data_IF_691159950546
#
_entry.id   IF_691159950546
#
_cell.length_a   1.000
_cell.length_b   1.000
_cell.length_c   1.000
_cell.angle_alpha   90.00
_cell.angle_beta   90.00
_cell.angle_gamma   90.00
#
_symmetry.space_group_name_H-M   'P 1'
#
loop_
_entity.id
_entity.type
_entity.pdbx_description
1 polymer ?
#
# COMPACT_ATOMS: atom_id res chain seq x y z
N UNK A 1 5.06 -14.69 0.66
CA UNK A 1 5.89 -13.12 0.51
C UNK A 1 5.80 -12.61 2.15
N UNK A 2 7.41 -11.92 2.57
CA UNK A 2 7.33 -11.71 3.98
C UNK A 2 6.47 -10.26 3.66
N UNK A 3 6.12 -9.31 4.78
CA UNK A 3 5.28 -8.48 4.91
C UNK A 3 6.57 -7.13 4.31
N UNK A 4 6.06 -6.31 4.52
CA UNK A 4 6.23 -5.07 3.58
C UNK A 4 7.50 -4.66 4.32
N UNK A 5 7.42 -4.12 5.50
CA UNK A 5 8.14 -3.75 6.61
C UNK A 5 9.38 -4.73 7.00
N UNK A 6 9.01 -6.24 6.47
CA UNK A 6 9.82 -7.09 7.11
C UNK A 6 10.52 -7.16 5.84
N UNK A 7 10.59 -6.92 4.69
CA UNK A 7 10.98 -6.78 3.49
C UNK A 7 12.06 -5.40 3.47
N UNK A 8 11.33 -4.53 4.09
CA UNK A 8 13.05 -3.27 4.53
C UNK A 8 13.30 -3.83 5.54
N UNK A 9 13.25 -4.01 6.79
CA UNK A 9 14.17 -4.89 7.35
C UNK A 9 15.44 -5.80 6.97
N UNK A 10 14.91 -6.34 5.68
CA UNK A 10 16.02 -7.38 5.41
C UNK A 10 16.96 -6.79 4.36
N UNK A 11 16.99 -5.33 3.58
CA UNK A 11 17.53 -5.02 3.27
C UNK A 11 18.34 -3.56 4.07
N UNK A 12 18.34 -3.84 5.46
CA UNK A 12 19.00 -2.95 6.52
C UNK A 12 18.15 -1.60 6.86
N UNK A 13 16.72 -1.46 6.24
CA UNK A 13 15.57 -0.40 6.80
C UNK A 13 16.41 0.43 5.45
N UNK A 14 17.58 0.09 4.20
CA UNK A 14 17.68 1.19 3.61
C UNK A 14 17.16 1.64 2.23
N UNK A 15 16.79 2.99 2.11
CA UNK A 15 16.53 2.97 0.58
C UNK A 15 17.99 3.49 0.05
N UNK A 16 18.10 2.58 -1.01
CA UNK A 16 19.36 2.30 -2.00
C UNK A 16 19.40 3.26 -3.34
N UNK A 17 18.30 3.78 -3.93
CA UNK A 17 18.25 4.74 -4.81
C UNK A 17 17.31 5.88 -4.71
N UNK A 18 17.27 7.18 -5.57
CA UNK A 18 16.27 8.41 -5.45
C UNK A 18 14.78 8.07 -5.40
N UNK A 19 14.45 6.30 -5.55
CA UNK A 19 13.18 6.47 -5.79
C UNK A 19 12.86 5.06 -4.93
N UNK A 20 11.42 4.60 -4.52
CA UNK A 20 11.54 3.55 -4.13
C UNK A 20 10.05 2.86 -4.79
N UNK A 21 9.98 1.54 -5.09
CA UNK A 21 8.55 1.35 -5.57
C UNK A 21 8.72 0.07 -4.88
N UNK A 22 7.06 -0.19 -4.14
CA UNK A 22 6.04 -0.91 -3.24
C UNK A 22 4.99 -1.45 -4.21
N UNK A 23 5.02 -2.85 -4.45
CA UNK A 23 4.39 -3.80 -5.45
C UNK A 23 3.51 -4.73 -4.33
N UNK A 24 1.88 -3.98 -3.76
CA UNK A 24 0.87 -4.70 -3.04
C UNK A 24 0.44 -5.96 -3.82
N UNK A 25 1.03 -7.28 -3.32
CA UNK A 25 0.75 -8.07 -3.68
C UNK A 25 -0.65 -9.32 -2.96
N UNK A 26 -1.11 -10.49 -3.52
CA UNK A 26 -1.92 -11.28 -2.87
C UNK A 26 -1.22 -12.09 -2.10
N UNK A 27 -1.35 -11.98 -0.34
CA UNK A 27 -1.23 -12.88 0.39
C UNK A 27 -1.21 -14.48 -0.02
N UNK A 28 -0.45 -15.36 0.33
CA UNK A 28 -0.53 -16.78 0.14
C UNK A 28 -1.20 -17.30 0.98
N UNK A 29 -2.60 -17.39 0.84
CA UNK A 29 -3.48 -18.39 1.18
C UNK A 29 -5.16 -18.18 1.06
N UNK A 30 -5.21 -17.95 0.00
CA UNK A 30 -6.73 -18.26 -0.78
C UNK A 30 -6.63 -19.09 -1.78
N UNK A 31 -7.72 -20.07 -1.93
CA UNK A 31 -7.98 -20.91 -3.02
C UNK A 31 -8.30 -19.99 -4.20
N UNK A 32 -7.98 -20.38 -5.33
CA UNK A 32 -8.25 -18.95 -6.19
C UNK A 32 -9.55 -19.36 -6.86
N UNK A 33 -10.37 -20.84 -6.99
CA UNK A 33 -11.97 -20.37 -7.35
C UNK A 33 -12.56 -19.65 -5.69
N UNK A 34 -12.51 -19.82 -4.49
CA UNK A 34 -13.55 -18.96 -3.65
C UNK A 34 -13.14 -17.53 -3.51
N UNK A 35 -11.58 -17.29 -4.01
CA UNK A 35 -11.54 -15.60 -4.17
C UNK A 35 -12.17 -15.16 -5.20
N UNK A 36 -12.21 -15.70 -6.60
CA UNK A 36 -12.81 -15.43 -8.06
C UNK A 36 -14.22 -15.38 -7.99
N UNK A 37 -14.61 -16.04 -7.32
CA UNK A 37 -16.42 -16.07 -7.14
C UNK A 37 -16.98 -15.35 -6.09
N UNK A 38 -16.11 -15.21 -5.26
CA UNK A 38 -16.30 -13.74 -3.81
C UNK A 38 -16.00 -12.47 -4.37
N UNK A 39 -15.16 -12.09 -5.35
CA UNK A 39 -14.66 -10.79 -5.66
C UNK A 39 -15.37 -10.17 -7.12
N UNK A 40 -15.88 -11.07 -8.13
CA UNK A 40 -16.60 -10.77 -9.17
C UNK A 40 -18.14 -9.54 -8.57
N UNK A 41 -18.39 -8.73 -8.92
CA UNK A 41 -18.00 -7.93 -10.21
C UNK A 41 -16.48 -6.62 -9.99
N UNK A 42 -15.70 -6.96 -8.84
CA UNK A 42 -14.67 -6.19 -8.23
C UNK A 42 -14.76 -4.98 -7.90
N UNK A 43 -16.47 -4.71 -7.86
CA UNK A 43 -16.82 -3.69 -7.26
C UNK A 43 -16.83 -3.29 -5.86
N UNK A 44 -16.15 -4.42 -5.04
CA UNK A 44 -15.92 -4.17 -3.71
C UNK A 44 -15.33 -4.84 -3.17
N UNK A 45 -13.89 -4.54 -1.71
CA UNK A 45 -12.67 -4.89 -1.68
C UNK A 45 -13.33 -5.82 -0.56
N UNK A 46 -12.86 -7.45 -1.14
CA UNK A 46 -12.61 -8.96 -0.71
C UNK A 46 -11.65 -9.19 -0.19
N UNK A 47 -11.70 -9.09 1.16
CA UNK A 47 -10.56 -9.51 2.04
C UNK A 47 -9.65 -8.53 2.50
N UNK A 48 -10.32 -7.40 3.03
CA UNK A 48 -9.37 -6.18 3.60
C UNK A 48 -8.08 -6.87 4.19
N UNK A 49 -6.82 -6.22 3.95
CA UNK A 49 -5.37 -6.39 3.85
C UNK A 49 -4.92 -4.97 5.13
N UNK A 50 -5.32 -5.17 6.11
CA UNK A 50 -5.15 -3.81 7.24
C UNK A 50 -3.84 -3.29 7.49
N UNK A 51 -2.78 -4.86 7.55
CA UNK A 51 -1.52 -4.56 7.34
C UNK A 51 -0.84 -4.18 6.26
N UNK A 52 -0.79 -4.83 5.40
CA UNK A 52 -0.28 -4.38 4.08
C UNK A 52 -0.67 -2.47 3.79
N UNK A 53 -1.79 -2.23 4.39
CA UNK A 53 -2.05 -0.97 3.83
C UNK A 53 -1.49 -0.07 4.89
N UNK A 54 -1.12 -0.29 6.26
CA UNK A 54 -1.08 0.02 7.14
C UNK A 54 0.56 0.45 6.87
N UNK A 55 1.59 -0.60 6.66
CA UNK A 55 2.96 -0.83 5.90
C UNK A 55 2.93 0.34 4.94
N UNK A 56 2.74 -0.08 4.29
CA UNK A 56 2.75 0.87 2.62
C UNK A 56 2.31 2.72 2.78
N UNK A 57 1.72 2.75 3.53
CA UNK A 57 1.30 4.11 4.18
C UNK A 57 2.39 4.28 4.91
N UNK A 58 3.21 3.37 6.29
CA UNK A 58 4.31 3.95 6.72
C UNK A 58 5.79 4.00 5.75
N UNK A 59 6.23 3.35 5.26
CA UNK A 59 6.97 3.23 3.95
C UNK A 59 7.12 4.40 3.29
N UNK A 60 5.69 5.01 2.14
CA UNK A 60 5.55 6.09 1.85
C UNK A 60 5.90 7.21 2.33
N UNK A 61 5.66 7.17 3.73
CA UNK A 61 5.99 8.24 4.15
C UNK A 61 7.67 8.43 4.52
N UNK A 62 8.03 7.28 5.42
CA UNK A 62 9.20 7.33 5.27
C UNK A 62 10.28 7.67 4.20
N UNK A 63 9.93 7.04 2.74
CA UNK A 63 10.55 7.57 1.73
C UNK A 63 10.20 9.10 1.16
N UNK A 64 9.27 9.58 1.17
CA UNK A 64 9.14 11.20 1.26
C UNK A 64 10.07 12.00 2.42
N UNK A 65 9.78 11.58 4.05
CA UNK A 65 10.88 12.29 4.65
C UNK A 65 12.33 12.47 4.07
N UNK A 66 12.84 10.82 3.43
CA UNK A 66 14.13 10.97 3.04
C UNK A 66 14.05 11.82 1.74
N UNK A 67 13.21 12.57 1.20
CA UNK A 67 12.87 13.41 -0.18
C UNK A 67 12.90 12.33 -1.25
N UNK A 68 12.97 11.36 -0.99
CA UNK A 68 12.55 10.31 -1.68
C UNK A 68 11.35 10.30 -2.62
N UNK A 69 11.19 9.81 -4.19
CA UNK A 69 9.97 8.95 -4.66
C UNK A 69 9.69 8.12 -4.58
N UNK A 70 8.03 8.06 -4.39
CA UNK A 70 7.30 6.13 -3.49
C UNK A 70 6.96 6.43 -5.00
N UNK A 71 6.83 5.28 -5.43
CA UNK A 71 5.95 4.71 -6.75
C UNK A 71 4.83 3.35 -5.67
N UNK A 72 3.78 3.11 -5.76
CA UNK A 72 3.21 2.03 -5.16
C UNK A 72 2.14 1.74 -6.10
N UNK A 73 2.34 0.53 -6.70
CA UNK A 73 1.68 -0.36 -7.77
C UNK A 73 0.92 -1.48 -7.15
N UNK A 74 -0.44 -1.63 -7.42
CA UNK A 74 -1.71 -1.98 -6.32
C UNK A 74 -2.10 -3.03 -7.33
N UNK A 75 -1.83 -4.35 -6.92
CA UNK A 75 -1.99 -5.74 -7.64
C UNK A 75 -3.94 -5.58 -7.21
N UNK A 76 -4.81 -5.75 -8.66
CA UNK A 76 -6.21 -6.17 -8.23
C UNK A 76 -6.57 -7.11 -7.64
N UNK A 77 -6.04 -8.01 -7.30
CA UNK A 77 -5.69 -9.24 -6.30
C UNK A 77 -5.44 -9.48 -5.15
N UNK A 78 -4.89 -8.22 -4.44
CA UNK A 78 -4.68 -7.94 -3.30
C UNK A 78 -5.86 -8.00 -2.50
N UNK A 79 -6.64 -6.79 -2.68
CA UNK A 79 -8.02 -6.60 -1.92
C UNK A 79 -9.41 -6.82 -2.88
N UNK A 80 -8.79 -7.27 -4.21
CA UNK A 80 -10.37 -7.50 -4.81
C UNK A 80 -10.82 -6.35 -5.72
N UNK A 81 -9.79 -4.66 -5.55
CA UNK A 81 -9.93 -3.90 -6.19
C UNK A 81 -9.01 -2.74 -5.66
N UNK A 82 -8.12 -2.45 -6.67
CA UNK A 82 -6.65 -1.68 -6.64
C UNK A 82 -7.55 -0.31 -6.93
N UNK A 83 -8.24 -0.02 -7.21
CA UNK A 83 -8.70 1.43 -7.47
C UNK A 83 -9.46 2.12 -6.10
N UNK A 84 -10.65 0.67 -5.58
CA UNK A 84 -10.67 1.08 -3.69
C UNK A 84 -9.80 1.22 -3.13
N UNK A 85 -8.31 0.51 -3.14
CA UNK A 85 -7.67 -0.14 -2.49
C UNK A 85 -6.62 1.87 -2.20
N UNK A 86 -6.34 1.90 -3.72
CA UNK A 86 -5.44 3.40 -4.08
C UNK A 86 -6.42 4.60 -2.87
N UNK A 87 -7.45 4.42 -3.17
CA UNK A 87 -8.72 5.42 -2.24
C UNK A 87 -8.28 5.32 -1.15
N UNK A 88 -8.24 4.46 -0.33
CA UNK A 88 -7.78 4.32 0.81
C UNK A 88 -6.66 4.33 1.55
N UNK A 89 -5.59 4.11 0.42
CA UNK A 89 -4.14 4.96 0.93
C UNK A 89 -3.79 5.65 0.76
N UNK A 90 -4.55 6.82 -0.47
CA UNK A 90 -4.17 8.16 -0.80
C UNK A 90 -5.31 8.64 0.90
N UNK A 91 -6.35 8.23 0.90
CA UNK A 91 -7.01 9.25 2.70
C UNK A 91 -6.48 8.79 3.67
N UNK A 92 -5.25 7.55 4.28
CA UNK A 92 -4.77 7.58 5.10
C UNK A 92 -3.38 8.64 4.91
N UNK A 93 -2.64 8.72 3.63
CA UNK A 93 -2.07 9.73 3.46
C UNK A 93 -2.28 11.08 3.85
N UNK A 94 -2.86 11.63 3.19
CA UNK A 94 -3.82 12.83 3.65
C UNK A 94 -4.37 13.25 4.91
N UNK A 95 -4.63 12.18 5.84
CA UNK A 95 -5.69 12.30 7.17
C UNK A 95 -4.12 12.76 7.88
N UNK A 96 -2.95 13.16 7.79
CA UNK A 96 -2.26 13.30 8.60
C UNK A 96 -1.10 14.81 8.05
N UNK A 97 -1.94 15.62 6.90
CA UNK A 97 -1.63 16.64 6.55
C UNK A 97 -2.42 17.85 7.86
N UNK A 98 -1.44 18.53 8.63
CA UNK A 98 -2.21 20.04 9.10
C UNK A 98 -2.29 20.32 8.08
N UNK A 99 -3.49 21.38 8.36
CA UNK A 99 -3.67 22.62 7.42
C UNK A 99 -2.64 23.73 7.36
N UNK A 100 -1.46 23.68 6.74
CA UNK A 100 -1.18 24.61 6.00
C UNK A 100 -1.49 25.96 6.26
N UNK A 101 -1.70 26.84 7.16
CA UNK A 101 -2.61 28.05 7.06
C UNK A 101 -1.53 28.88 6.37
N UNK A 102 -1.59 29.67 5.05
CA UNK A 102 -0.93 30.36 4.45
C UNK A 102 -1.55 31.48 5.18
N UNK A 103 -0.56 32.06 5.75
CA UNK A 103 -0.84 33.53 6.27
C UNK A 103 -0.96 34.90 4.98
N UNK A 104 -1.52 35.00 5.06
CA UNK A 104 -1.78 36.36 4.07
C UNK A 104 -1.52 37.53 4.82
#
# INVERSE_FOLDING_TARGET
MPSLLEQHRRIDESFTAPFTVLRLLTPLKMSYEAAKKRAEPYNKIVGTLPDMRREAVELVRNVVAENRRAYVLVNNRSEGNASLTIQVLMKALRGNEQPTIRES
#
